data_IF_543022584820
#
_entry.id   IF_543022584820
#
_cell.length_a   1.000
_cell.length_b   1.000
_cell.length_c   1.000
_cell.angle_alpha   90.00
_cell.angle_beta   90.00
_cell.angle_gamma   90.00
#
_symmetry.space_group_name_H-M   'P 1'
#
loop_
_entity.id
_entity.type
_entity.pdbx_description
1 polymer ?
#
# COMPACT_ATOMS: atom_id res chain seq x y z
N UNK A 1 29.96 22.73 16.82
CA UNK A 1 28.60 22.88 18.15
C UNK A 1 27.88 21.63 18.23
N UNK A 2 28.19 20.83 19.29
CA UNK A 2 27.17 20.07 19.99
C UNK A 2 26.17 19.50 20.65
N UNK A 3 25.17 19.34 19.44
CA UNK A 3 23.84 19.33 19.68
C UNK A 3 24.10 18.56 21.11
N UNK A 4 23.06 18.78 22.30
CA UNK A 4 22.74 17.93 23.12
C UNK A 4 22.40 16.64 22.97
N UNK A 5 23.13 15.09 22.51
CA UNK A 5 22.10 14.07 21.60
C UNK A 5 20.94 13.81 22.91
N UNK A 6 20.02 14.15 22.53
CA UNK A 6 18.95 13.84 23.21
C UNK A 6 18.66 11.93 22.64
N UNK A 7 18.66 11.43 23.78
CA UNK A 7 18.69 9.55 23.57
C UNK A 7 17.01 9.53 22.26
N UNK A 8 17.68 8.74 20.95
CA UNK A 8 16.55 8.42 20.32
C UNK A 8 15.48 8.06 20.59
N UNK A 9 14.34 7.43 20.37
CA UNK A 9 13.36 7.22 20.53
C UNK A 9 13.21 5.81 21.14
N UNK A 10 13.72 4.99 21.00
CA UNK A 10 13.91 3.27 20.99
C UNK A 10 14.54 3.76 22.72
N UNK A 11 15.81 4.56 23.20
CA UNK A 11 16.50 4.59 24.26
C UNK A 11 15.58 5.27 25.10
N UNK A 12 14.84 5.96 24.75
CA UNK A 12 14.47 6.95 25.41
C UNK A 12 13.22 6.11 26.12
N UNK A 13 12.34 5.34 25.13
CA UNK A 13 11.10 3.92 25.74
C UNK A 13 11.56 3.14 26.50
N UNK A 14 13.33 2.70 26.22
CA UNK A 14 13.73 1.59 27.02
C UNK A 14 14.37 1.86 27.84
N UNK A 15 14.73 3.11 28.39
CA UNK A 15 15.28 3.97 29.37
C UNK A 15 16.66 3.32 29.87
N UNK A 16 17.44 3.67 28.70
CA UNK A 16 18.80 3.11 28.19
C UNK A 16 19.72 4.14 27.41
N UNK A 17 21.14 4.02 27.63
CA UNK A 17 21.79 5.28 27.33
C UNK A 17 22.19 4.78 25.77
N UNK A 18 21.60 6.17 24.94
CA UNK A 18 21.72 5.96 23.37
C UNK A 18 23.58 6.16 23.47
N UNK A 19 24.11 5.09 22.52
CA UNK A 19 25.41 4.85 21.93
C UNK A 19 25.33 5.91 20.58
N UNK A 20 26.36 6.35 20.55
CA UNK A 20 26.94 6.96 18.96
C UNK A 20 26.81 6.16 18.11
N UNK A 21 26.77 4.50 18.02
CA UNK A 21 26.56 4.02 16.98
C UNK A 21 25.37 3.10 17.11
N UNK A 22 23.96 3.42 17.68
CA UNK A 22 23.05 3.35 17.88
C UNK A 22 22.35 3.34 16.57
N UNK A 23 22.08 1.45 16.53
CA UNK A 23 21.06 1.37 15.00
C UNK A 23 19.71 1.72 14.99
N UNK A 24 18.92 2.11 15.95
CA UNK A 24 17.78 2.89 16.03
C UNK A 24 17.84 4.24 15.99
N UNK A 25 18.70 5.06 15.99
CA UNK A 25 19.15 6.40 16.19
C UNK A 25 18.78 6.94 14.78
N UNK A 26 19.09 6.46 13.98
CA UNK A 26 18.81 7.09 12.22
C UNK A 26 17.39 6.93 12.09
N UNK A 27 16.83 6.08 12.44
CA UNK A 27 15.83 5.52 11.64
C UNK A 27 14.39 5.70 13.03
N UNK A 28 14.84 6.39 14.59
CA UNK A 28 13.80 6.08 15.19
C UNK A 28 14.25 7.63 16.18
N UNK A 29 14.11 8.84 15.68
CA UNK A 29 14.40 10.14 15.97
C UNK A 29 13.43 10.80 17.27
N UNK A 30 14.02 11.63 18.48
CA UNK A 30 13.43 11.83 19.10
C UNK A 30 11.87 12.71 19.49
N UNK A 31 11.68 13.49 17.94
CA UNK A 31 10.92 14.49 17.88
C UNK A 31 9.47 12.86 17.29
N UNK A 32 9.76 11.87 16.83
CA UNK A 32 8.55 10.89 16.83
C UNK A 32 8.22 9.55 17.90
N UNK A 33 8.00 9.86 18.89
CA UNK A 33 8.45 8.69 19.63
C UNK A 33 7.31 7.64 19.24
N UNK A 34 6.31 8.04 18.96
CA UNK A 34 5.07 7.38 18.52
C UNK A 34 5.51 6.06 17.56
N UNK A 35 6.34 6.27 16.42
CA UNK A 35 6.41 5.33 15.69
C UNK A 35 7.75 4.40 15.67
N UNK A 36 8.18 4.69 17.41
CA UNK A 36 9.27 2.92 17.67
C UNK A 36 8.55 2.67 19.04
N UNK A 37 7.30 3.66 19.65
CA UNK A 37 6.21 2.83 20.46
C UNK A 37 5.57 1.62 20.28
N UNK A 38 4.63 2.22 18.46
CA UNK A 38 4.32 0.95 17.78
C UNK A 38 5.22 0.10 17.21
N UNK A 39 6.16 0.25 16.28
CA UNK A 39 6.58 -0.91 16.15
C UNK A 39 7.56 -2.05 17.39
N UNK A 40 7.87 -1.03 18.06
CA UNK A 40 8.08 -1.88 19.95
C UNK A 40 7.02 -3.12 20.43
N UNK A 41 5.70 -2.47 20.29
CA UNK A 41 4.58 -3.12 20.63
C UNK A 41 3.99 -4.28 19.83
N UNK A 42 4.35 -3.89 18.42
CA UNK A 42 4.02 -5.31 17.19
C UNK A 42 5.01 -6.23 17.33
N UNK A 43 6.49 -5.73 17.17
CA UNK A 43 7.73 -6.81 16.62
C UNK A 43 8.72 -6.82 17.84
N UNK A 44 8.40 -5.93 18.66
CA UNK A 44 9.84 -5.99 19.76
C UNK A 44 11.45 -5.49 19.09
N UNK A 45 11.73 -4.82 20.60
CA UNK A 45 12.90 -4.39 20.30
C UNK A 45 13.97 -5.02 19.70
N UNK A 46 14.20 -6.03 19.89
CA UNK A 46 15.39 -6.92 19.78
C UNK A 46 14.93 -7.78 18.49
N UNK A 47 13.45 -7.82 17.63
CA UNK A 47 13.27 -8.66 16.28
C UNK A 47 13.45 -7.33 15.59
N UNK A 48 13.11 -5.95 15.81
CA UNK A 48 13.41 -4.75 14.85
C UNK A 48 15.10 -4.85 14.94
N UNK A 49 15.95 -5.13 15.86
CA UNK A 49 17.22 -4.93 15.46
C UNK A 49 18.13 -6.16 14.63
N UNK A 50 17.44 -7.35 14.94
CA UNK A 50 18.00 -8.00 14.08
C UNK A 50 17.78 -7.97 12.67
N UNK A 51 16.43 -7.63 12.35
CA UNK A 51 16.17 -7.69 10.60
C UNK A 51 17.14 -6.41 10.41
N UNK A 52 16.91 -4.88 10.85
CA UNK A 52 17.93 -4.14 10.69
C UNK A 52 19.69 -4.97 10.73
N UNK A 53 20.01 -5.47 11.70
CA UNK A 53 21.20 -5.94 11.31
C UNK A 53 21.57 -7.01 10.10
N UNK A 54 20.13 -7.98 9.40
CA UNK A 54 20.95 -8.73 8.43
C UNK A 54 20.38 -7.90 7.11
N UNK A 55 19.86 -6.24 7.28
CA UNK A 55 19.86 -5.87 6.22
C UNK A 55 21.06 -4.97 5.27
N UNK A 56 21.51 -4.46 3.95
CA UNK A 56 22.18 -3.33 4.06
C UNK A 56 21.40 -2.45 4.26
N UNK A 57 22.59 -0.91 4.91
CA UNK A 57 22.48 0.14 5.41
C UNK A 57 21.43 0.87 4.32
N UNK A 58 21.48 1.02 3.29
CA UNK A 58 20.74 1.73 2.25
C UNK A 58 18.96 1.34 2.11
N UNK A 59 19.04 -0.09 2.95
CA UNK A 59 17.34 -0.29 2.82
C UNK A 59 16.56 -0.63 4.23
N UNK A 60 17.51 -0.21 5.00
CA UNK A 60 17.00 -0.02 6.23
C UNK A 60 15.82 0.78 6.84
N UNK A 61 16.27 2.38 5.61
CA UNK A 61 14.95 3.01 5.92
C UNK A 61 13.57 2.70 5.72
N UNK A 62 13.57 1.99 4.44
CA UNK A 62 12.76 1.17 3.93
C UNK A 62 11.69 -0.14 4.49
N UNK A 63 12.50 -0.52 5.06
CA UNK A 63 12.59 -1.57 5.90
C UNK A 63 11.70 -1.03 7.25
N UNK A 64 12.21 -0.14 7.95
CA UNK A 64 11.91 0.55 9.03
C UNK A 64 10.46 1.22 8.63
N UNK A 65 10.28 1.66 7.39
CA UNK A 65 9.43 2.52 7.42
C UNK A 65 8.12 0.99 6.60
N UNK A 66 8.20 0.33 6.61
CA UNK A 66 7.49 -1.10 6.39
C UNK A 66 6.86 -1.65 7.40
N UNK A 67 8.15 -1.74 8.86
CA UNK A 67 7.90 -2.03 9.89
C UNK A 67 6.43 -1.79 10.67
N UNK A 68 6.59 0.03 10.61
CA UNK A 68 5.82 1.01 11.07
C UNK A 68 4.35 0.79 10.34
N UNK A 69 4.44 0.76 9.13
CA UNK A 69 2.64 0.45 8.40
C UNK A 69 2.52 -0.77 9.19
N UNK A 70 3.20 -2.03 8.91
CA UNK A 70 2.75 -3.34 9.23
C UNK A 70 2.50 -2.96 10.97
N UNK A 71 2.99 -2.42 11.75
CA UNK A 71 2.26 -2.12 13.19
C UNK A 71 1.26 -1.57 13.53
N UNK A 72 1.29 -0.15 12.91
CA UNK A 72 0.26 0.45 12.63
C UNK A 72 -1.68 -0.32 12.13
N UNK A 73 -1.33 -1.08 11.18
CA UNK A 73 -1.99 -1.74 10.97
C UNK A 73 -2.68 -3.22 11.60
N UNK A 74 -1.64 -3.69 11.96
CA UNK A 74 -1.98 -4.52 13.47
C UNK A 74 -2.30 -3.72 14.22
N UNK A 75 -2.16 -2.66 14.91
CA UNK A 75 -3.00 -1.79 15.93
C UNK A 75 -4.54 -1.81 16.21
N UNK A 76 -4.69 -1.08 14.52
CA UNK A 76 -6.40 -0.63 13.83
C UNK A 76 -6.95 -2.50 13.97
N UNK A 77 -6.72 -3.38 13.39
CA UNK A 77 -7.13 -4.24 12.86
C UNK A 77 -6.05 -5.69 13.88
N UNK A 78 -5.98 -6.46 15.28
CA UNK A 78 -5.73 -6.50 16.31
C UNK A 78 -5.82 -8.33 15.48
N UNK A 79 -6.67 -8.76 14.18
CA UNK A 79 -6.68 -9.86 14.22
C UNK A 79 -6.06 -10.02 12.83
N UNK A 80 -6.47 -8.95 11.56
CA UNK A 80 -5.75 -9.32 10.10
C UNK A 80 -4.53 -8.33 9.54
N UNK A 81 -4.30 -7.67 10.75
CA UNK A 81 -3.83 -6.21 10.80
C UNK A 81 -3.70 -5.50 9.34
N UNK A 82 -2.68 -5.93 8.76
CA UNK A 82 -2.03 -5.55 6.81
C UNK A 82 -2.63 -6.82 6.28
N UNK A 83 -3.01 -7.70 6.54
CA UNK A 83 -3.78 -8.91 5.42
C UNK A 83 -4.51 -8.39 5.73
N UNK A 84 -5.59 -7.94 6.19
CA UNK A 84 -7.03 -7.36 6.07
C UNK A 84 -7.31 -6.41 4.75
N UNK A 85 -6.40 -5.62 4.66
CA UNK A 85 -6.25 -4.59 3.67
C UNK A 85 -5.49 -5.40 1.65
N UNK A 86 -4.51 -6.49 2.20
CA UNK A 86 -4.00 -7.62 1.47
C UNK A 86 -5.88 -8.12 0.16
N UNK A 87 -6.49 -8.22 1.41
CA UNK A 87 -7.53 -9.21 0.71
C UNK A 87 -8.62 -8.40 0.12
N UNK A 88 -8.77 -7.37 0.74
CA UNK A 88 -9.99 -6.48 0.58
C UNK A 88 -9.37 -6.05 -0.84
N UNK A 89 -8.13 -5.88 -1.21
CA UNK A 89 -7.36 -5.26 -2.87
C UNK A 89 -7.53 -6.33 -3.42
N UNK A 90 -6.92 -7.68 -3.18
CA UNK A 90 -7.33 -8.81 -3.75
C UNK A 90 -8.68 -8.81 -4.63
N UNK A 91 -9.94 -8.69 -3.55
CA UNK A 91 -11.14 -8.38 -3.82
C UNK A 91 -11.96 -7.67 -4.88
N UNK A 92 -11.24 -6.21 -4.58
CA UNK A 92 -11.06 -5.62 -5.29
C UNK A 92 -10.84 -5.66 -6.83
N UNK A 93 -9.54 -5.92 -6.92
CA UNK A 93 -8.67 -6.42 -8.49
C UNK A 93 -9.63 -7.34 -9.12
N UNK A 94 -10.03 -8.54 -8.61
CA UNK A 94 -11.14 -9.55 -8.86
C UNK A 94 -12.42 -8.90 -9.74
N UNK A 95 -12.76 -8.00 -8.51
CA UNK A 95 -14.33 -7.61 -9.22
C UNK A 95 -14.21 -6.96 -10.40
N UNK A 96 -12.94 -5.58 -10.47
CA UNK A 96 -12.67 -4.70 -11.34
C UNK A 96 -12.17 -5.65 -12.65
N UNK A 97 -11.48 -6.74 -12.46
CA UNK A 97 -11.57 -7.79 -13.95
C UNK A 97 -12.55 -8.12 -14.37
N UNK A 98 -13.61 -8.21 -13.30
CA UNK A 98 -14.96 -9.47 -13.83
C UNK A 98 -14.96 -8.14 -14.93
N UNK A 99 -15.91 -6.61 -13.88
CA UNK A 99 -16.53 -5.80 -14.95
C UNK A 99 -15.62 -5.43 -16.54
N UNK A 100 -14.44 -5.37 -16.21
CA UNK A 100 -13.52 -4.83 -17.46
C UNK A 100 -14.05 -5.80 -18.64
N UNK A 101 -13.48 -7.17 -18.22
CA UNK A 101 -14.02 -8.45 -19.13
C UNK A 101 -15.81 -8.34 -19.29
N UNK A 102 -16.52 -8.10 -18.72
CA UNK A 102 -18.08 -7.91 -19.00
C UNK A 102 -18.29 -6.73 -20.42
N UNK A 103 -17.81 -5.30 -20.28
CA UNK A 103 -17.78 -4.39 -20.79
C UNK A 103 -17.00 -4.79 -21.71
N UNK A 104 -15.76 -5.54 -22.17
CA UNK A 104 -15.30 -5.75 -23.41
C UNK A 104 -16.15 -6.81 -24.27
N UNK A 105 -16.43 -7.56 -23.42
CA UNK A 105 -17.82 -8.33 -24.20
C UNK A 105 -19.24 -7.43 -24.79
N UNK A 106 -19.33 -6.89 -23.79
CA UNK A 106 -20.37 -5.74 -24.67
C UNK A 106 -20.11 -4.94 -25.84
N UNK A 107 -18.77 -4.32 -25.35
CA UNK A 107 -18.54 -3.52 -26.90
C UNK A 107 -18.10 -4.68 -28.51
N UNK A 108 -17.66 -5.59 -27.87
CA UNK A 108 -17.46 -6.92 -29.16
C UNK A 108 -18.42 -7.00 -30.09
N UNK A 109 -19.67 -7.43 -28.89
CA UNK A 109 -21.02 -7.35 -29.16
C UNK A 109 -21.58 -6.70 -30.19
N UNK A 110 -21.66 -5.08 -29.45
CA UNK A 110 -22.22 -4.09 -30.36
C UNK A 110 -21.24 -3.59 -31.90
N UNK A 111 -20.19 -4.01 -31.85
CA UNK A 111 -19.24 -3.88 -33.13
C UNK A 111 -19.27 -4.94 -34.21
N UNK A 112 -19.55 -6.40 -33.88
CA UNK A 112 -20.26 -6.78 -34.18
C UNK A 112 -21.95 -7.20 -34.92
N UNK A 113 -22.78 -6.25 -34.30
CA UNK A 113 -23.84 -6.18 -35.00
C UNK A 113 -23.65 -5.05 -35.56
N UNK A 114 -22.96 -4.12 -35.64
CA UNK A 114 -23.05 -2.68 -36.52
C UNK A 114 -22.11 -3.35 -37.90
N UNK A 115 -21.39 -4.54 -37.59
CA UNK A 115 -20.53 -5.42 -39.22
C UNK A 115 -21.71 -6.08 -39.30
N UNK A 116 -23.07 -6.39 -39.53
CA UNK A 116 -24.20 -7.86 -39.64
C UNK A 116 -24.70 -6.58 -40.97
N UNK A 117 -25.17 -5.08 -40.66
CA UNK A 117 -25.82 -4.93 -41.56
C UNK A 117 -25.48 -5.02 -42.93
N UNK A 118 -26.29 -5.68 -43.40
CA UNK A 118 -26.05 -6.36 -44.86
C UNK A 118 -26.23 -4.86 -45.81
N UNK A 119 -25.41 -4.77 -46.94
CA UNK A 119 -25.28 -4.02 -48.32
C UNK A 119 -26.62 -4.32 -48.76
N UNK A 120 -28.11 -4.07 -48.70
CA UNK A 120 -29.25 -3.92 -48.97
C UNK A 120 -29.79 -2.97 -48.31
N UNK A 121 -30.42 -1.38 -49.14
CA UNK A 121 -30.68 -1.83 -50.21
C UNK A 121 -29.77 0.10 -50.74
N UNK A 122 -29.17 0.56 -51.40
CA UNK A 122 -28.96 1.58 -52.39
C UNK A 122 -30.30 2.39 -52.95
N UNK A 123 -31.42 1.56 -52.62
CA UNK A 123 -32.61 2.15 -53.00
C UNK A 123 -34.46 2.12 -52.52
N UNK A 124 -34.27 2.82 -51.02
CA UNK A 124 -35.24 3.06 -50.68
C UNK A 124 -35.55 3.90 -49.46
N UNK A 125 -36.13 5.06 -49.63
CA UNK A 125 -36.66 5.98 -48.98
C UNK A 125 -35.70 7.17 -48.25
N UNK A 126 -35.57 7.71 -49.65
CA UNK A 126 -36.11 9.46 -49.47
C UNK A 126 -37.20 9.76 -49.27
N UNK A 127 -37.68 10.00 -47.67
CA UNK A 127 -38.22 11.26 -46.95
C UNK A 127 -38.83 10.85 -45.53
N UNK A 128 -38.77 12.02 -44.70
CA UNK A 128 -39.38 12.97 -44.04
C UNK A 128 -40.26 13.91 -44.94
N UNK A 129 -41.65 13.61 -45.36
CA UNK A 129 -42.36 14.73 -45.67
C UNK A 129 -42.80 14.83 -44.15
N UNK A 130 -42.25 15.97 -44.11
CA UNK A 130 -42.79 16.83 -42.91
C UNK A 130 -43.10 18.38 -43.32
N UNK A 131 -44.97 18.40 -42.94
CA UNK A 131 -44.99 19.95 -43.47
C UNK A 131 -44.45 21.08 -43.29
#
# INVERSE_FOLDING_TARGET
>A
MGAGNSPCASCKLLRRRCAKDCIFSPYFPSDDPHKFAIVHKVFGASNISKMLQELPVHQRGDAVSSLVYEANARMRDPVYGCVGAISYLQNQVSQLQMQLALAQAEIFCIQKQSQDQPATDGAVLFLPLIM
#
